data_IF_576170958099
#
_entry.id   IF_576170958099
#
_cell.length_a   1.000
_cell.length_b   1.000
_cell.length_c   1.000
_cell.angle_alpha   90.00
_cell.angle_beta   90.00
_cell.angle_gamma   90.00
#
_symmetry.space_group_name_H-M   'P 1'
#
loop_
_entity.id
_entity.type
_entity.pdbx_description
1 polymer ?
#
# COMPACT_ATOMS: atom_id res chain seq x y z
N UNK A 1 -2.60 1.59 -34.68
CA UNK A 1 -2.36 1.11 -33.43
C UNK A 1 -3.41 0.86 -32.30
N UNK A 2 -3.63 -0.23 -32.21
CA UNK A 2 -5.01 -0.56 -31.53
C UNK A 2 -4.56 -0.98 -30.27
N UNK A 3 -4.65 0.11 -29.07
CA UNK A 3 -4.65 -0.52 -27.87
C UNK A 3 -6.07 -1.13 -27.49
N UNK A 4 -6.10 -2.56 -27.43
CA UNK A 4 -6.56 -3.32 -27.33
C UNK A 4 -7.26 -2.66 -25.37
N UNK A 5 -7.73 -2.39 -24.92
CA UNK A 5 -8.35 -2.51 -24.01
C UNK A 5 -9.09 -3.68 -23.17
N UNK A 6 -8.56 -4.28 -22.60
CA UNK A 6 -8.88 -5.41 -22.35
C UNK A 6 -9.98 -5.27 -21.06
N UNK A 7 -11.24 -4.87 -21.95
CA UNK A 7 -12.70 -5.31 -21.46
C UNK A 7 -12.69 -6.25 -20.49
N UNK A 8 -12.63 -6.38 -19.98
CA UNK A 8 -12.69 -7.93 -18.84
C UNK A 8 -14.25 -7.65 -18.28
N UNK A 9 -15.04 -9.24 -18.68
CA UNK A 9 -16.17 -8.72 -18.56
C UNK A 9 -17.07 -8.89 -17.55
N UNK A 10 -16.49 -8.19 -16.09
CA UNK A 10 -16.39 -8.09 -14.87
C UNK A 10 -17.08 -6.27 -15.02
N UNK A 11 -15.94 -5.43 -16.06
CA UNK A 11 -16.71 -4.20 -16.02
C UNK A 11 -17.75 -3.75 -16.69
N UNK A 12 -18.88 -4.55 -16.88
CA UNK A 12 -20.01 -4.18 -17.49
C UNK A 12 -21.28 -4.19 -16.66
N UNK A 13 -21.19 -4.57 -15.11
CA UNK A 13 -22.01 -4.29 -14.11
C UNK A 13 -21.74 -3.04 -13.18
N UNK A 14 -23.21 -2.35 -13.49
CA UNK A 14 -23.02 -1.46 -13.09
C UNK A 14 -24.21 -1.60 -11.46
N UNK A 15 -23.80 -1.49 -10.46
CA UNK A 15 -24.39 -2.12 -9.42
C UNK A 15 -24.88 -0.31 -8.93
N UNK A 16 -26.50 0.04 -9.69
CA UNK A 16 -26.72 0.87 -8.66
C UNK A 16 -27.24 1.50 -7.05
N UNK A 17 -26.55 1.65 -6.22
CA UNK A 17 -26.77 1.77 -4.78
C UNK A 17 -27.06 3.28 -4.95
N UNK A 18 -28.81 3.57 -5.16
CA UNK A 18 -28.79 4.82 -5.02
C UNK A 18 -28.32 6.02 -5.83
N UNK A 19 -28.25 7.33 -5.04
CA UNK A 19 -27.05 8.25 -5.56
C UNK A 19 -25.62 8.03 -6.35
N UNK A 20 -25.10 7.18 -5.82
CA UNK A 20 -23.79 6.35 -6.13
C UNK A 20 -23.74 5.53 -7.09
N UNK A 21 -23.08 6.18 -8.30
CA UNK A 21 -22.83 4.90 -9.42
C UNK A 21 -21.72 4.10 -9.20
N UNK A 22 -21.26 3.53 -8.30
CA UNK A 22 -20.02 2.54 -8.32
C UNK A 22 -20.19 1.53 -9.45
N UNK A 23 -18.77 1.53 -9.95
CA UNK A 23 -18.31 0.45 -10.94
C UNK A 23 -18.64 -0.81 -9.56
N UNK A 24 -18.85 -1.90 -10.13
CA UNK A 24 -18.73 -3.18 -9.97
C UNK A 24 -17.23 -4.18 -9.62
N UNK A 25 -16.11 -3.18 -10.65
CA UNK A 25 -15.07 -3.24 -10.09
C UNK A 25 -14.62 -2.40 -9.08
N UNK A 26 -14.58 -1.58 -8.75
CA UNK A 26 -13.88 -0.83 -7.48
C UNK A 26 -15.03 -1.46 -6.20
N UNK A 27 -15.76 -1.87 -6.09
CA UNK A 27 -15.95 -2.58 -5.19
C UNK A 27 -15.36 -3.71 -4.67
N UNK A 28 -15.04 -5.02 -5.52
CA UNK A 28 -14.15 -6.04 -5.67
C UNK A 28 -12.94 -5.54 -5.46
N UNK A 29 -12.46 -4.37 -5.91
CA UNK A 29 -11.40 -4.41 -5.67
C UNK A 29 -10.90 -3.64 -4.22
N UNK A 30 -12.37 -3.03 -3.41
CA UNK A 30 -11.30 -2.26 -2.42
C UNK A 30 -11.90 -3.79 -1.12
N UNK A 31 -12.66 -4.95 -1.57
CA UNK A 31 -12.63 -6.13 -0.92
C UNK A 31 -11.69 -6.61 -0.85
N UNK A 32 -10.95 -7.09 -1.76
CA UNK A 32 -9.94 -7.73 -2.08
C UNK A 32 -8.41 -7.33 -1.37
N UNK A 33 -8.55 -5.64 -1.43
CA UNK A 33 -7.57 -5.39 -0.92
C UNK A 33 -7.53 -4.92 0.88
N UNK A 34 -8.97 -4.67 1.40
CA UNK A 34 -9.16 -5.17 2.59
C UNK A 34 -9.06 -6.55 3.22
N UNK A 35 -9.40 -7.18 2.38
CA UNK A 35 -9.28 -8.80 2.66
C UNK A 35 -7.90 -8.86 2.90
N UNK A 36 -6.55 -8.72 1.88
CA UNK A 36 -5.74 -8.63 2.08
C UNK A 36 -4.69 -7.88 2.96
N UNK A 37 -5.16 -6.82 2.97
CA UNK A 37 -4.88 -5.77 4.59
C UNK A 37 -4.86 -6.82 5.93
N UNK A 38 -6.06 -7.15 5.90
CA UNK A 38 -6.63 -7.74 7.12
C UNK A 38 -5.85 -9.03 7.23
N UNK A 39 -5.38 -9.69 6.49
CA UNK A 39 -4.93 -10.83 6.38
C UNK A 39 -3.16 -10.78 6.58
N UNK A 40 -2.74 -9.95 5.86
CA UNK A 40 -1.11 -9.48 6.71
C UNK A 40 -1.23 -8.81 7.83
N UNK A 41 -2.37 -7.91 8.73
CA UNK A 41 -2.15 -7.69 9.94
C UNK A 41 -2.68 -8.69 10.91
N UNK A 42 -3.42 -9.80 10.30
CA UNK A 42 -3.25 -10.62 11.13
C UNK A 42 -1.94 -11.66 11.43
N UNK A 43 -1.50 -12.12 10.50
CA UNK A 43 -0.32 -12.60 10.07
C UNK A 43 0.65 -11.76 11.10
N UNK A 44 1.27 -10.52 10.63
CA UNK A 44 1.81 -9.94 11.23
C UNK A 44 1.71 -10.02 12.79
N UNK A 45 0.55 -9.82 13.07
CA UNK A 45 0.40 -9.45 14.70
C UNK A 45 -0.10 -10.54 15.82
N UNK A 46 -1.05 -11.77 14.90
CA UNK A 46 -1.02 -12.88 15.73
C UNK A 46 -0.75 -14.05 15.50
N UNK A 47 0.37 -14.33 14.79
CA UNK A 47 1.19 -15.37 14.53
C UNK A 47 2.52 -15.25 15.09
N UNK A 48 3.20 -16.81 15.05
CA UNK A 48 4.91 -17.01 15.64
C UNK A 48 5.74 -16.28 14.67
N UNK A 49 5.19 -16.22 13.36
CA UNK A 49 6.21 -15.61 12.22
C UNK A 49 6.15 -14.55 12.04
N UNK A 50 4.92 -13.64 12.80
CA UNK A 50 4.93 -12.17 12.50
C UNK A 50 5.92 -11.87 13.95
N UNK A 51 5.67 -12.44 14.92
CA UNK A 51 7.10 -12.10 16.13
C UNK A 51 8.31 -12.16 15.79
N UNK A 52 8.43 -13.49 15.03
CA UNK A 52 10.19 -13.69 14.59
C UNK A 52 10.43 -12.64 13.63
N UNK A 53 9.50 -11.93 12.93
CA UNK A 53 9.85 -10.93 11.70
C UNK A 53 10.22 -9.71 12.47
N UNK A 54 9.74 -9.09 13.88
CA UNK A 54 9.16 -8.21 14.70
C UNK A 54 11.04 -7.86 15.30
N UNK A 55 10.83 -9.68 16.12
CA UNK A 55 11.82 -9.63 16.98
C UNK A 55 13.50 -9.48 16.01
N UNK A 56 13.34 -9.73 14.94
CA UNK A 56 14.71 -9.97 13.93
C UNK A 56 14.62 -8.11 13.44
N UNK A 57 13.70 -7.51 13.20
CA UNK A 57 13.45 -6.55 12.44
C UNK A 57 14.31 -5.38 14.07
N UNK A 58 13.87 -5.58 15.08
CA UNK A 58 14.43 -4.91 16.05
C UNK A 58 16.35 -5.27 16.58
N UNK A 59 16.80 -6.20 16.26
CA UNK A 59 17.57 -6.85 16.66
C UNK A 59 17.99 -7.89 15.76
N UNK A 60 18.65 -7.95 14.71
CA UNK A 60 19.06 -9.43 13.88
C UNK A 60 20.18 -10.23 14.66
N UNK A 61 21.06 -9.59 15.00
CA UNK A 61 21.99 -10.21 15.81
C UNK A 61 21.54 -11.12 16.71
N UNK A 62 20.63 -10.32 18.34
CA UNK A 62 20.17 -11.49 19.09
C UNK A 62 19.22 -11.99 18.36
N UNK A 63 18.55 -12.13 17.36
CA UNK A 63 17.78 -12.87 16.94
C UNK A 63 18.88 -14.47 16.53
N UNK A 64 19.41 -14.61 15.43
CA UNK A 64 20.91 -15.00 14.99
C UNK A 64 21.35 -15.91 16.18
N UNK A 65 21.41 -15.04 17.89
CA UNK A 65 22.30 -15.75 19.03
C UNK A 65 20.92 -17.24 19.51
N UNK A 66 19.35 -16.35 19.49
CA UNK A 66 18.52 -17.06 19.84
C UNK A 66 18.17 -18.50 18.93
N UNK A 67 19.04 -19.13 17.43
CA UNK A 67 19.04 -19.81 16.64
C UNK A 67 18.42 -19.52 15.68
N UNK A 68 17.53 -18.15 15.31
CA UNK A 68 16.63 -17.64 14.13
C UNK A 68 17.76 -17.57 13.21
N UNK A 69 17.52 -18.26 12.20
CA UNK A 69 17.85 -18.09 10.76
C UNK A 69 17.31 -16.97 10.07
N UNK A 70 18.28 -15.96 10.26
CA UNK A 70 17.73 -14.60 9.45
C UNK A 70 17.61 -14.06 8.26
N UNK A 71 19.00 -15.41 7.74
CA UNK A 71 19.15 -15.25 6.29
C UNK A 71 17.90 -15.43 5.26
N UNK A 72 17.22 -16.87 5.65
CA UNK A 72 15.92 -17.68 5.50
C UNK A 72 14.49 -16.64 5.45
N UNK A 73 14.80 -15.90 6.86
CA UNK A 73 13.29 -15.14 7.09
C UNK A 73 13.29 -13.85 6.16
N UNK A 74 14.62 -13.05 6.22
CA UNK A 74 14.67 -11.67 4.88
C UNK A 74 14.39 -12.38 3.80
N UNK A 75 14.26 -14.02 3.16
CA UNK A 75 14.29 -13.88 2.04
C UNK A 75 12.82 -14.44 1.48
N UNK A 76 11.78 -15.06 3.10
CA UNK A 76 10.73 -15.51 3.02
C UNK A 76 9.87 -13.69 3.06
N UNK A 77 10.37 -13.04 3.21
CA UNK A 77 10.02 -11.06 3.70
C UNK A 77 10.00 -10.90 2.04
N UNK A 78 11.18 -10.93 2.04
CA UNK A 78 11.23 -10.88 0.18
C UNK A 78 10.36 -11.43 -0.80
N UNK A 79 10.07 -12.37 -1.28
CA UNK A 79 9.06 -13.38 -1.53
C UNK A 79 7.53 -13.07 -1.40
N UNK A 80 7.26 -13.03 0.15
CA UNK A 80 6.17 -12.32 0.50
C UNK A 80 5.80 -11.01 0.11
N UNK A 81 6.48 -9.65 -0.61
CA UNK A 81 6.27 -8.96 -0.48
C UNK A 81 6.38 -8.46 -2.16
N UNK A 82 7.10 -9.70 -3.09
CA UNK A 82 6.85 -9.67 -4.14
C UNK A 82 5.32 -10.26 -4.67
N UNK A 83 4.68 -11.18 -4.54
CA UNK A 83 3.50 -11.45 -3.89
C UNK A 83 2.59 -10.47 -3.60
N UNK A 84 2.78 -9.56 -2.61
CA UNK A 84 1.65 -8.67 -2.05
C UNK A 84 1.58 -7.33 -3.03
N UNK A 85 2.73 -7.21 -3.91
CA UNK A 85 3.21 -6.17 -4.92
C UNK A 85 2.23 -6.78 -6.59
N UNK A 86 2.35 -8.11 -6.46
CA UNK A 86 1.55 -8.63 -7.84
C UNK A 86 0.34 -8.59 -7.56
N UNK A 87 -0.49 -8.84 -6.29
CA UNK A 87 -1.55 -8.63 -5.90
C UNK A 87 -2.01 -7.38 -5.97
N UNK A 88 -1.61 -6.53 -5.88
CA UNK A 88 -1.69 -4.87 -5.70
C UNK A 88 -1.69 -4.65 -7.05
N UNK A 89 -0.94 -5.01 -7.86
CA UNK A 89 -0.87 -4.62 -9.40
C UNK A 89 -2.26 -5.10 -10.37
N UNK A 90 -2.67 -6.46 -9.63
CA UNK A 90 -3.90 -6.99 -10.25
C UNK A 90 -4.90 -5.97 -9.99
N UNK A 91 -4.86 -5.53 -8.72
CA UNK A 91 -6.15 -5.34 -8.21
C UNK A 91 -6.39 -3.42 -8.56
N UNK A 92 -4.84 -3.14 -9.38
CA UNK A 92 -4.53 -1.93 -10.53
C UNK A 92 -4.97 -1.93 -11.35
N UNK A 93 -4.52 -2.88 -12.24
CA UNK A 93 -4.71 -3.10 -13.56
C UNK A 93 -6.18 -2.72 -14.69
N UNK A 94 -7.28 -2.95 -13.59
CA UNK A 94 -8.70 -2.48 -14.32
C UNK A 94 -8.61 -0.91 -14.53
N UNK A 95 -8.42 -0.10 -13.67
CA UNK A 95 -8.40 1.38 -13.39
C UNK A 95 -6.94 2.23 -13.71
N UNK A 96 -5.92 1.78 -13.42
CA UNK A 96 -4.62 2.21 -14.03
C UNK A 96 -4.12 1.86 -15.14
N UNK A 97 -3.73 2.76 -16.18
CA UNK A 97 -3.19 2.63 -17.37
C UNK A 97 -1.62 2.62 -17.50
N UNK A 98 -0.92 1.69 -17.16
CA UNK A 98 0.51 0.90 -16.76
C UNK A 98 1.18 1.77 -18.60
N UNK A 99 2.30 2.73 -17.62
CA UNK A 99 3.50 2.89 -19.05
C UNK A 99 4.41 2.66 -18.10
N UNK A 100 5.68 2.35 -18.66
CA UNK A 100 7.16 2.08 -18.23
C UNK A 100 7.49 2.71 -17.10
N UNK A 101 6.84 4.12 -16.96
CA UNK A 101 7.45 5.01 -15.80
C UNK A 101 6.35 5.14 -14.84
N UNK A 102 5.19 4.09 -14.66
CA UNK A 102 4.29 3.96 -13.90
C UNK A 102 5.05 3.59 -12.39
N UNK A 103 5.76 2.43 -12.47
CA UNK A 103 6.57 1.29 -11.51
C UNK A 103 7.53 2.58 -10.52
N UNK A 104 8.02 3.75 -11.17
CA UNK A 104 8.38 4.47 -10.78
C UNK A 104 7.99 5.44 -9.54
N UNK A 105 7.17 5.66 -9.97
CA UNK A 105 6.00 6.79 -9.50
C UNK A 105 5.20 5.99 -8.35
N UNK A 106 4.74 5.01 -8.35
CA UNK A 106 4.43 4.22 -7.25
C UNK A 106 4.88 3.56 -6.15
N UNK A 107 6.23 3.64 -6.76
CA UNK A 107 7.19 3.27 -5.82
C UNK A 107 7.71 4.56 -4.68
N UNK A 108 7.28 5.90 -5.28
CA UNK A 108 7.61 7.02 -4.66
C UNK A 108 6.32 7.45 -3.89
N UNK A 109 5.11 6.65 -4.16
CA UNK A 109 3.93 7.22 -3.15
C UNK A 109 4.25 6.24 -2.35
N UNK A 110 4.58 4.63 -2.48
CA UNK A 110 4.87 3.85 -1.29
C UNK A 110 6.18 4.21 -0.17
N UNK A 111 7.10 4.75 -0.89
CA UNK A 111 8.29 5.63 -0.05
C UNK A 111 7.54 6.79 0.69
N UNK A 112 6.54 7.63 0.37
CA UNK A 112 6.05 8.71 1.06
C UNK A 112 4.90 8.14 2.50
N UNK A 113 4.46 7.01 1.53
CA UNK A 113 3.38 6.23 2.92
C UNK A 113 4.20 5.92 4.02
N UNK A 114 5.29 5.24 3.25
CA UNK A 114 6.52 4.19 4.76
C UNK A 114 7.06 5.07 5.50
N UNK A 115 7.48 6.43 5.22
CA UNK A 115 8.10 7.71 5.68
C UNK A 115 7.38 8.41 6.79
N UNK A 116 6.09 8.94 5.84
CA UNK A 116 4.80 9.44 6.83
C UNK A 116 4.42 8.64 7.60
N UNK A 117 3.96 6.94 7.81
CA UNK A 117 3.74 6.44 8.53
C UNK A 117 4.92 5.80 9.94
N UNK A 118 5.79 5.94 9.32
CA UNK A 118 7.36 6.07 10.15
C UNK A 118 7.83 4.60 10.29
N UNK A 119 9.19 4.47 9.96
CA UNK A 119 9.73 3.42 9.98
C UNK A 119 9.58 2.28 11.20
N UNK A 120 9.31 1.41 10.79
CA UNK A 120 9.02 0.24 11.90
C UNK A 120 7.52 -0.08 12.44
N UNK A 121 6.43 1.13 12.42
CA UNK A 121 5.02 0.81 12.49
C UNK A 121 4.01 0.45 11.38
N UNK A 122 3.79 -0.69 11.97
CA UNK A 122 2.61 -0.85 11.00
C UNK A 122 1.22 -0.72 11.18
N UNK A 123 0.74 0.02 12.17
CA UNK A 123 0.01 0.38 12.27
C UNK A 123 -0.39 2.07 11.69
N UNK A 124 1.06 2.27 11.94
CA UNK A 124 1.12 3.68 11.14
C UNK A 124 0.95 3.61 9.56
N UNK A 125 2.00 2.89 8.90
CA UNK A 125 2.02 2.41 7.51
C UNK A 125 0.50 2.38 7.10
N UNK A 126 -0.49 1.62 7.81
CA UNK A 126 -2.27 1.72 7.25
C UNK A 126 -2.52 3.31 7.21
N UNK A 127 -2.66 3.41 8.90
CA UNK A 127 -3.02 4.64 8.49
C UNK A 127 -2.80 5.95 7.85
N UNK A 128 -1.22 5.85 7.14
CA UNK A 128 -0.51 6.87 6.68
C UNK A 128 -0.77 6.56 4.82
N UNK A 129 -1.37 5.35 4.66
CA UNK A 129 -2.02 4.52 3.25
C UNK A 129 -3.47 5.51 3.14
N UNK A 130 -4.15 4.94 4.46
CA UNK A 130 -5.68 5.45 4.10
C UNK A 130 -5.72 6.97 3.94
N UNK A 131 -4.97 7.78 4.36
CA UNK A 131 -5.10 9.30 4.37
C UNK A 131 -4.45 9.75 2.99
N UNK A 132 -3.39 9.39 2.62
CA UNK A 132 -3.06 9.33 1.27
C UNK A 132 -3.69 8.97 0.27
N UNK A 133 -4.63 7.36 0.44
CA UNK A 133 -5.53 7.39 -0.52
C UNK A 133 -7.22 8.05 -0.66
N UNK A 134 -7.40 8.70 0.63
CA UNK A 134 -7.85 9.88 0.44
C UNK A 134 -8.29 10.81 0.11
N UNK A 135 -7.13 11.57 0.28
CA UNK A 135 -6.64 12.75 -0.12
C UNK A 135 -6.66 12.77 -1.66
N UNK A 136 -5.89 11.54 -1.98
CA UNK A 136 -5.22 11.21 -3.61
C UNK A 136 -7.35 11.00 -4.17
N UNK A 137 -8.05 10.44 -4.15
CA UNK A 137 -9.41 10.35 -4.21
C UNK A 137 -10.04 12.07 -4.10
N UNK A 138 -10.06 12.70 -3.33
CA UNK A 138 -9.99 13.82 -3.35
C UNK A 138 -9.99 14.88 -4.03
N UNK A 139 -8.63 14.56 -3.88
CA UNK A 139 -7.74 15.67 -5.20
C UNK A 139 -8.06 15.39 -6.40
N UNK A 140 -7.65 14.32 -7.03
CA UNK A 140 -8.41 13.62 -8.49
C UNK A 140 -9.47 14.25 -8.67
N UNK A 141 -10.69 14.75 -7.94
CA UNK A 141 -11.55 15.02 -8.46
C UNK A 141 -11.99 16.32 -8.49
N UNK A 142 -11.06 17.22 -7.94
CA UNK A 142 -11.12 18.57 -8.20
C UNK A 142 -10.06 19.34 -8.98
N UNK A 143 -9.12 18.96 -9.02
CA UNK A 143 -7.87 18.69 -9.71
C UNK A 143 -6.94 18.07 -10.94
N UNK A 144 -6.57 18.77 -12.00
CA UNK A 144 -6.17 17.92 -12.78
C UNK A 144 -4.80 16.85 -12.31
N UNK A 145 -4.48 15.83 -12.67
CA UNK A 145 -3.75 14.39 -11.77
C UNK A 145 -2.19 15.03 -11.52
N UNK A 146 -1.40 15.86 -12.70
CA UNK A 146 -0.02 16.62 -12.12
C UNK A 146 -0.45 17.24 -10.80
N UNK A 147 -1.50 17.95 -10.58
CA UNK A 147 -1.29 19.06 -10.05
C UNK A 147 -1.66 18.04 -8.26
N UNK A 148 -2.52 17.44 -8.72
CA UNK A 148 -2.93 15.58 -7.52
C UNK A 148 -1.47 15.59 -6.86
N UNK A 149 -0.86 14.83 -7.75
CA UNK A 149 0.74 14.68 -6.90
C UNK A 149 1.19 16.08 -6.65
N UNK A 150 1.39 17.25 -6.93
CA UNK A 150 2.06 18.32 -5.97
C UNK A 150 1.21 18.23 -4.69
N UNK A 151 0.13 17.96 -4.35
CA UNK A 151 -0.83 18.15 -3.03
C UNK A 151 -0.19 16.79 -2.14
N UNK A 152 0.34 15.96 -2.42
CA UNK A 152 0.87 14.47 -2.11
C UNK A 152 2.25 14.90 -1.54
N UNK A 153 3.17 15.56 -1.99
CA UNK A 153 4.71 15.63 -2.26
C UNK A 153 4.37 16.66 -0.94
N UNK A 154 3.22 18.18 -1.08
CA UNK A 154 3.20 19.18 -0.30
C UNK A 154 2.57 18.37 1.32
N UNK A 155 1.37 17.51 1.35
CA UNK A 155 1.23 16.85 2.31
C UNK A 155 2.43 16.28 2.81
N UNK A 156 3.19 15.16 2.78
CA UNK A 156 4.46 14.88 2.89
C UNK A 156 5.54 15.68 3.31
N UNK A 157 5.78 16.82 3.15
CA UNK A 157 6.62 17.55 3.11
C UNK A 157 6.06 18.37 4.75
N UNK A 158 4.91 18.90 4.72
CA UNK A 158 4.21 19.44 5.99
C UNK A 158 4.19 18.34 7.70
N UNK A 159 3.76 17.00 6.54
CA UNK A 159 3.75 15.99 7.70
C UNK A 159 5.39 15.85 8.31
N UNK A 160 6.26 15.68 7.42
CA UNK A 160 7.87 15.71 8.15
C UNK A 160 8.55 17.04 8.54
N UNK A 161 7.98 17.82 8.78
CA UNK A 161 8.15 19.03 9.34
C UNK A 161 7.71 19.34 11.05
N UNK A 162 6.43 19.01 10.65
CA UNK A 162 5.27 18.79 12.30
C UNK A 162 5.96 17.43 13.05
N UNK A 163 6.56 16.32 12.27
CA UNK A 163 6.80 15.21 12.82
C UNK A 163 7.49 14.28 11.92
N UNK A 164 8.98 14.79 12.37
CA UNK A 164 10.04 13.95 11.34
C UNK A 164 10.07 12.27 11.49
N UNK A 165 9.52 11.96 12.75
CA UNK A 165 9.44 10.70 12.57
C UNK A 165 8.38 10.06 12.18
N UNK A 166 7.67 10.39 11.79
CA UNK A 166 6.32 9.86 10.90
C UNK A 166 4.81 9.79 12.04
N UNK A 167 3.67 9.65 11.79
CA UNK A 167 3.03 9.28 12.84
C UNK A 167 2.66 8.71 13.55
N UNK A 168 3.60 7.58 13.27
CA UNK A 168 3.87 6.40 14.42
C UNK A 168 5.12 6.11 14.72
N UNK A 169 5.69 6.56 14.68
CA UNK A 169 7.02 5.97 14.60
C UNK A 169 7.55 5.87 16.40
N UNK A 170 8.22 5.00 16.56
CA UNK A 170 8.50 4.36 17.66
C UNK A 170 10.07 5.01 18.18
N UNK A 171 9.57 5.82 19.29
CA UNK A 171 10.86 6.28 19.99
C UNK A 171 11.83 5.67 20.69
#
# INVERSE_FOLDING_TARGET
>A
SDFRVMTSFIALSKVHMGPLVMRTTQLIAFLVSMGVIGALYWMITKTEFGCTIRATAYKPDIARLMGINVDRLQLIIFVLSIIMIGVAAGVLAPYFTFSPYSGLTLALFGLIILVMGGFGSWEGTLVASLIIGLVYGISSFYIPNAMAILVHYFLFYLVLVFRPQGLFGVR
#
